data_IF_808286160674
#
_entry.id   IF_808286160674
#
_cell.length_a   1.000
_cell.length_b   1.000
_cell.length_c   1.000
_cell.angle_alpha   90.00
_cell.angle_beta   90.00
_cell.angle_gamma   90.00
#
_symmetry.space_group_name_H-M   'P 1'
#
loop_
_entity.id
_entity.type
_entity.pdbx_description
1 polymer ?
#
# COMPACT_ATOMS: atom_id res chain seq x y z
N UNK A 1 -7.08 20.07 -3.62
CA UNK A 1 -8.15 18.90 -4.08
C UNK A 1 -7.94 18.04 -2.53
N UNK A 2 -8.60 18.36 -1.65
CA UNK A 2 -8.41 17.70 -0.38
C UNK A 2 -8.53 16.13 -0.74
N UNK A 3 -6.99 15.67 -0.71
CA UNK A 3 -6.67 14.34 -0.41
C UNK A 3 -7.83 13.78 0.86
N UNK A 4 -8.47 13.09 1.02
CA UNK A 4 -9.98 12.46 2.16
C UNK A 4 -8.17 11.54 2.56
N UNK A 5 -7.46 11.46 3.20
CA UNK A 5 -6.47 10.45 3.70
C UNK A 5 -7.48 9.14 4.08
N UNK A 6 -8.55 9.32 4.59
CA UNK A 6 -9.38 8.28 4.82
C UNK A 6 -10.08 7.91 3.90
N UNK A 7 -10.30 8.37 3.00
CA UNK A 7 -11.30 8.04 1.45
C UNK A 7 -10.11 6.94 0.84
N UNK A 8 -8.89 7.64 0.39
CA UNK A 8 -7.80 6.71 -0.03
C UNK A 8 -7.03 5.80 0.73
N UNK A 9 -7.28 5.42 2.23
CA UNK A 9 -7.21 4.08 3.11
C UNK A 9 -8.00 3.60 2.74
N UNK A 10 -9.71 3.97 2.74
CA UNK A 10 -10.61 3.39 2.47
C UNK A 10 -10.60 2.62 1.06
N UNK A 11 -10.10 3.12 -0.15
CA UNK A 11 -10.11 2.41 -1.24
C UNK A 11 -9.00 1.48 -1.22
N UNK A 12 -8.19 1.87 -0.61
CA UNK A 12 -7.03 1.11 -0.53
C UNK A 12 -7.10 -0.46 0.16
N UNK A 13 -8.07 -0.53 1.02
CA UNK A 13 -8.77 -1.50 1.93
C UNK A 13 -9.85 -2.19 1.09
N UNK A 14 -10.58 -1.10 0.64
CA UNK A 14 -11.36 -1.73 -0.91
C UNK A 14 -11.18 -2.81 -2.26
N UNK A 15 -9.70 -2.32 -2.19
CA UNK A 15 -8.98 -2.99 -3.46
C UNK A 15 -8.43 -3.90 -3.34
N UNK A 16 -8.07 -4.37 -2.31
CA UNK A 16 -6.78 -5.35 -1.71
C UNK A 16 -6.79 -6.17 -2.84
N UNK A 17 -8.21 -6.85 -2.84
CA UNK A 17 -7.62 -8.33 -3.97
C UNK A 17 -7.11 -8.16 -5.45
N UNK A 18 -7.65 -6.97 -5.97
CA UNK A 18 -6.89 -6.63 -7.04
C UNK A 18 -5.48 -5.95 -6.90
N UNK A 19 -4.98 -5.26 -6.19
CA UNK A 19 -3.83 -4.72 -5.87
C UNK A 19 -3.28 -5.93 -5.61
N UNK A 20 -3.45 -7.07 -4.53
CA UNK A 20 -2.61 -8.28 -4.68
C UNK A 20 -2.75 -9.07 -5.87
N UNK A 21 -3.52 -9.46 -6.64
CA UNK A 21 -3.38 -9.42 -7.78
C UNK A 21 -2.22 -9.08 -9.03
N UNK A 22 -2.03 -7.85 -8.59
CA UNK A 22 -1.28 -7.09 -9.25
C UNK A 22 0.06 -7.15 -9.30
N UNK A 23 -0.25 -6.75 -7.82
CA UNK A 23 1.24 -7.24 -7.22
C UNK A 23 2.01 -8.79 -7.55
N UNK A 24 1.22 -9.89 -7.68
CA UNK A 24 1.57 -10.63 -8.41
C UNK A 24 2.05 -11.07 -9.55
N UNK A 25 0.87 -10.10 -10.76
CA UNK A 25 1.65 -9.99 -12.08
C UNK A 25 2.54 -9.30 -11.85
N UNK A 26 3.25 -8.27 -11.20
CA UNK A 26 4.41 -7.86 -11.43
C UNK A 26 4.96 -7.78 -10.70
N UNK A 27 5.34 -9.48 -10.01
CA UNK A 27 6.20 -9.46 -9.35
C UNK A 27 7.00 -10.81 -10.50
N UNK A 28 5.76 -11.46 -11.12
CA UNK A 28 6.38 -12.82 -11.93
C UNK A 28 6.55 -12.12 -13.35
N UNK A 29 6.31 -10.73 -13.84
CA UNK A 29 6.22 -10.48 -14.79
C UNK A 29 8.01 -8.91 -15.19
N UNK A 30 8.77 -9.04 -13.49
CA UNK A 30 9.61 -8.35 -13.60
C UNK A 30 10.40 -7.83 -14.55
N UNK A 31 11.06 -8.92 -15.13
CA UNK A 31 12.40 -9.29 -15.82
C UNK A 31 11.55 -8.44 -17.68
N UNK A 32 10.34 -8.43 -17.66
CA UNK A 32 9.85 -7.66 -18.92
C UNK A 32 9.68 -5.81 -18.46
N UNK A 33 9.97 -5.49 -17.46
CA UNK A 33 9.88 -4.07 -16.70
C UNK A 33 10.31 -3.60 -17.56
N UNK A 34 10.31 -2.01 -18.16
CA UNK A 34 11.13 -0.76 -18.76
C UNK A 34 11.86 -0.47 -17.65
N UNK A 35 12.84 0.80 -18.29
CA UNK A 35 13.83 1.11 -17.48
C UNK A 35 13.10 2.13 -16.62
N UNK A 36 12.04 2.79 -16.93
CA UNK A 36 11.06 3.66 -16.13
C UNK A 36 9.79 2.93 -15.11
N UNK A 37 9.59 1.59 -15.64
CA UNK A 37 8.70 0.98 -14.64
C UNK A 37 9.94 0.46 -13.70
N UNK A 38 11.17 0.43 -13.55
CA UNK A 38 11.48 -0.35 -12.74
C UNK A 38 12.13 0.80 -12.13
N UNK A 39 12.47 2.01 -12.29
CA UNK A 39 12.48 3.32 -11.42
C UNK A 39 11.02 3.35 -10.55
N UNK A 40 10.10 2.95 -11.02
CA UNK A 40 8.83 3.61 -10.26
C UNK A 40 8.80 2.00 -8.69
N UNK A 41 9.65 0.82 -9.62
CA UNK A 41 9.43 -0.60 -8.10
C UNK A 41 10.97 -0.07 -7.56
N UNK A 42 11.60 0.44 -7.92
CA UNK A 42 12.85 0.95 -7.12
C UNK A 42 12.90 1.98 -6.19
N UNK A 43 11.93 2.70 -6.79
CA UNK A 43 11.43 4.25 -5.80
C UNK A 43 11.47 3.93 -4.74
N UNK A 44 12.61 4.92 -3.90
CA UNK A 44 13.04 4.65 -2.51
C UNK A 44 12.17 3.95 -1.60
N UNK A 45 11.76 3.14 -1.55
CA UNK A 45 10.83 1.93 -0.35
C UNK A 45 11.76 2.05 1.27
N UNK A 46 13.09 2.02 0.98
CA UNK A 46 13.42 1.79 2.17
C UNK A 46 13.03 3.07 3.34
N UNK A 47 13.35 4.11 3.04
CA UNK A 47 12.79 5.14 3.69
C UNK A 47 11.43 5.29 4.49
N UNK A 48 10.24 4.65 3.27
CA UNK A 48 8.88 4.70 3.81
C UNK A 48 9.18 3.46 4.58
N UNK A 49 9.39 2.42 4.41
CA UNK A 49 9.15 1.30 5.02
C UNK A 49 10.09 1.32 6.41
N UNK A 50 10.88 1.84 6.56
CA UNK A 50 12.13 2.08 7.89
C UNK A 50 11.58 2.95 8.92
N UNK A 51 10.02 3.83 8.48
CA UNK A 51 9.35 4.85 9.05
C UNK A 51 8.13 4.06 9.41
N UNK A 52 7.55 3.09 8.88
CA UNK A 52 6.93 2.74 8.85
C UNK A 52 6.84 1.22 10.37
N UNK A 53 8.05 0.63 10.08
CA UNK A 53 8.82 -0.03 11.16
C UNK A 53 8.86 0.56 12.80
N UNK A 54 9.25 1.93 12.24
CA UNK A 54 8.99 2.37 13.65
C UNK A 54 7.90 2.96 13.92
N UNK A 55 6.92 3.26 13.59
CA UNK A 55 5.52 3.52 13.97
C UNK A 55 5.38 1.95 14.27
N UNK A 56 5.27 1.12 13.76
CA UNK A 56 4.83 0.11 14.24
C UNK A 56 5.16 -0.35 15.33
N UNK A 57 6.40 -0.49 15.85
CA UNK A 57 6.83 -0.66 16.97
C UNK A 57 6.69 0.53 18.45
N UNK A 58 6.20 1.49 17.91
CA UNK A 58 5.69 2.43 18.86
C UNK A 58 4.48 2.15 19.20
N UNK A 59 3.78 2.19 18.82
CA UNK A 59 2.82 1.20 18.55
C UNK A 59 2.20 0.33 19.40
N UNK A 60 3.39 -1.16 19.24
CA UNK A 60 3.30 -2.18 19.93
C UNK A 60 4.04 -1.91 21.18
N UNK A 61 5.08 -0.70 21.30
CA UNK A 61 5.40 -0.45 22.68
C UNK A 61 4.31 0.37 23.82
N UNK A 62 3.73 1.12 22.85
CA UNK A 62 2.25 1.62 23.61
C UNK A 62 1.43 1.16 24.43
N UNK A 63 1.25 -0.56 23.71
CA UNK A 63 0.10 -1.20 24.06
C UNK A 63 0.77 -1.64 25.47
N UNK A 64 2.40 -2.16 25.61
CA UNK A 64 2.71 -3.25 26.20
C UNK A 64 3.16 -1.84 27.13
N UNK A 65 3.37 -0.82 27.49
CA UNK A 65 2.44 0.42 28.40
C UNK A 65 1.44 0.23 28.98
N UNK A 66 0.24 0.21 28.14
CA UNK A 66 -1.16 -0.09 28.65
C UNK A 66 -1.12 -1.34 29.66
N UNK A 67 -0.37 -2.53 29.41
CA UNK A 67 -0.52 -3.48 30.50
C UNK A 67 0.31 -2.97 31.77
N UNK A 68 0.35 -2.02 32.36
CA UNK A 68 1.05 -1.16 33.94
C UNK A 68 -0.55 -0.41 33.91
N UNK A 69 -1.29 -0.30 33.11
CA UNK A 69 -2.15 0.56 34.27
C UNK A 69 -3.52 -0.49 34.65
N UNK A 70 -3.89 0.18 35.61
CA UNK A 70 -5.17 -0.38 36.67
C UNK A 70 -6.43 -1.42 36.26
N UNK A 71 -6.80 -0.98 34.45
CA UNK A 71 -7.75 -1.86 33.57
C UNK A 71 -6.98 -3.12 33.34
N UNK A 72 -5.71 -3.20 33.15
CA UNK A 72 -5.25 -4.36 32.16
C UNK A 72 -4.78 -5.39 33.71
N UNK A 73 -4.88 -4.95 34.53
CA UNK A 73 -4.26 -6.19 35.92
C UNK A 73 -4.44 -7.45 35.77
N UNK A 74 -6.03 -7.26 35.24
CA UNK A 74 -6.64 -9.13 35.59
C UNK A 74 -6.35 -9.61 34.42
N UNK A 75 -5.72 -9.36 33.36
CA UNK A 75 -5.93 -9.79 31.95
C UNK A 75 -4.42 -8.57 31.27
N UNK A 76 -3.15 -9.52 31.88
CA UNK A 76 -2.23 -8.85 31.07
C UNK A 76 -1.51 -9.43 29.60
N UNK A 77 -2.07 -10.13 29.27
CA UNK A 77 -1.71 -10.47 27.46
C UNK A 77 -2.57 -10.04 26.90
N UNK A 78 -3.72 -9.28 27.12
CA UNK A 78 -4.81 -8.44 26.37
C UNK A 78 -4.04 -7.14 25.68
N UNK A 79 -3.36 -6.54 26.33
CA UNK A 79 -2.77 -5.42 25.93
C UNK A 79 -1.51 -6.11 24.67
N UNK A 80 -1.11 -7.01 25.16
CA UNK A 80 0.79 -7.08 24.33
C UNK A 80 -0.04 -7.98 22.77
N UNK A 81 -1.34 -8.70 22.88
CA UNK A 81 -2.13 -9.23 21.78
C UNK A 81 -2.66 -8.14 20.71
N UNK A 82 -3.33 -7.26 21.45
CA UNK A 82 -3.26 -6.05 20.94
C UNK A 82 -2.89 -5.04 20.10
N UNK A 83 -1.52 -5.32 20.94
CA UNK A 83 0.18 -4.23 20.48
C UNK A 83 0.11 -5.10 19.29
N UNK A 84 0.06 -6.21 18.99
CA UNK A 84 0.73 -7.46 18.13
C UNK A 84 0.02 -7.03 17.05
N UNK A 85 -1.65 -7.37 17.03
CA UNK A 85 -2.35 -7.20 15.75
C UNK A 85 -2.23 -5.63 15.17
N UNK A 86 -2.30 -4.62 15.83
CA UNK A 86 -2.32 -3.30 15.64
C UNK A 86 -1.25 -3.12 14.68
N UNK A 87 0.08 -3.49 15.25
CA UNK A 87 1.09 -3.16 14.71
C UNK A 87 1.32 -3.87 13.35
N UNK A 88 1.28 -4.91 13.42
CA UNK A 88 0.83 -6.13 11.94
C UNK A 88 0.11 -5.16 11.19
N UNK A 89 -1.05 -5.29 11.00
CA UNK A 89 -2.53 -4.59 11.03
C UNK A 89 -1.87 -3.08 10.14
N UNK A 90 -0.79 -2.49 11.25
CA UNK A 90 -0.49 -1.24 10.30
C UNK A 90 0.48 -1.06 9.29
N UNK A 91 1.23 -2.28 9.51
CA UNK A 91 2.90 -2.58 8.63
C UNK A 91 1.78 -2.80 7.07
N UNK A 92 0.62 -4.02 7.02
CA UNK A 92 0.28 -4.37 6.33
C UNK A 92 -0.78 -3.22 5.43
N UNK A 93 -1.39 -2.21 6.25
CA UNK A 93 -2.01 -0.98 5.60
C UNK A 93 -1.09 -0.25 4.77
N UNK A 94 -0.15 -0.09 5.54
CA UNK A 94 1.14 0.98 4.70
C UNK A 94 2.25 -0.19 3.61
N UNK A 95 1.75 -0.87 3.02
CA UNK A 95 2.46 -1.76 2.20
C UNK A 95 1.39 -1.92 1.18
N UNK A 96 0.09 -2.02 1.52
CA UNK A 96 -1.20 -2.08 0.61
C UNK A 96 -1.15 -0.36 -0.20
N UNK A 97 -0.74 0.33 0.73
CA UNK A 97 -0.99 1.85 0.33
C UNK A 97 -0.25 2.08 -0.44
N UNK A 98 1.28 1.56 -0.32
CA UNK A 98 2.17 2.10 -1.23
C UNK A 98 2.21 1.27 -2.50
N UNK A 99 1.72 -0.14 -2.54
CA UNK A 99 1.55 -1.01 -3.57
C UNK A 99 0.12 -0.04 -4.51
N UNK A 100 -0.57 0.01 -4.04
CA UNK A 100 -1.60 1.29 -4.43
C UNK A 100 -1.17 2.50 -5.44
N UNK A 101 -0.23 3.03 -4.46
CA UNK A 101 0.15 4.38 -5.34
C UNK A 101 1.68 3.72 -6.45
N UNK A 102 2.06 3.01 -6.39
CA UNK A 102 3.07 2.50 -7.37
C UNK A 102 1.94 1.96 -8.99
N UNK A 103 0.98 1.47 -8.19
CA UNK A 103 -0.36 1.43 -9.43
C UNK A 103 -0.59 2.60 -10.01
N UNK A 104 -0.98 3.34 -9.16
CA UNK A 104 -1.04 4.60 -9.57
C UNK A 104 -0.03 4.83 -10.78
N UNK A 105 1.07 5.35 -10.27
CA UNK A 105 2.34 5.82 -10.95
C UNK A 105 2.57 4.72 -12.43
N UNK A 106 1.71 3.58 -12.36
CA UNK A 106 2.04 2.94 -13.67
C UNK A 106 1.11 3.37 -14.65
N UNK A 107 -0.10 3.45 -14.46
CA UNK A 107 -1.59 3.80 -15.26
C UNK A 107 -1.00 5.01 -15.70
N UNK A 108 -0.50 6.29 -14.84
CA UNK A 108 0.44 7.67 -15.70
C UNK A 108 1.50 7.40 -16.44
N UNK A 109 2.04 6.36 -15.87
CA UNK A 109 3.28 6.40 -17.09
C UNK A 109 2.61 5.75 -18.04
N UNK A 110 1.73 5.00 -18.55
CA UNK A 110 0.97 4.56 -19.76
C UNK A 110 -0.26 5.65 -20.62
N UNK A 111 -0.44 6.14 -19.81
CA UNK A 111 -1.05 7.25 -20.03
C UNK A 111 -0.15 8.59 -20.94
N UNK A 112 1.03 8.59 -20.14
CA UNK A 112 2.11 9.38 -20.75
C UNK A 112 2.81 8.88 -22.16
N UNK A 113 2.80 8.03 -22.41
CA UNK A 113 3.65 6.75 -23.52
C UNK A 113 2.64 5.83 -24.29
N UNK A 114 2.34 6.29 -25.16
CA UNK A 114 1.05 5.82 -26.09
C UNK A 114 1.55 4.51 -26.70
N UNK A 115 3.05 4.37 -26.83
CA UNK A 115 3.66 3.10 -27.02
C UNK A 115 4.37 1.89 -26.18
N UNK A 116 4.09 1.82 -24.84
CA UNK A 116 4.42 1.54 -24.16
C UNK A 116 3.90 0.10 -24.08
N UNK A 117 5.06 -1.10 -24.63
CA UNK A 117 4.95 -2.14 -24.46
C UNK A 117 5.46 -3.02 -23.09
N UNK A 118 5.44 -2.28 -22.60
CA UNK A 118 6.20 -2.98 -20.63
C UNK A 118 4.72 -3.12 -19.94
N UNK A 119 5.20 -3.18 -18.61
CA UNK A 119 4.49 -4.31 -17.75
C UNK A 119 3.16 -3.04 -17.30
N UNK A 120 3.52 -1.83 -17.47
CA UNK A 120 2.36 -1.00 -17.41
C UNK A 120 1.08 -0.77 -18.54
N UNK A 121 1.21 -1.33 -19.58
CA UNK A 121 -0.01 -1.53 -20.04
C UNK A 121 -1.23 -2.65 -19.49
N UNK A 122 -0.42 -4.02 -19.64
CA UNK A 122 -1.54 -4.73 -18.14
C UNK A 122 -1.92 -4.25 -16.87
N UNK A 123 -0.75 -3.69 -16.43
CA UNK A 123 -1.31 -3.31 -15.23
C UNK A 123 -2.66 -1.94 -15.41
N UNK A 124 -2.64 -1.25 -15.97
CA UNK A 124 -3.37 -0.32 -16.54
C UNK A 124 -4.89 -1.20 -16.71
N UNK A 125 -4.88 -1.67 -17.93
CA UNK A 125 -6.06 -2.98 -18.33
C UNK A 125 -6.68 -3.75 -16.58
N UNK A 126 -6.04 -4.29 -16.12
CA UNK A 126 -6.10 -5.19 -15.20
C UNK A 126 -6.95 -3.95 -14.18
N UNK A 127 -6.50 -2.99 -13.61
CA UNK A 127 -6.74 -2.04 -12.95
C UNK A 127 -8.33 -1.70 -13.60
N UNK A 128 -8.40 -0.87 -14.75
CA UNK A 128 -9.40 -0.54 -15.39
C UNK A 128 -10.41 -1.84 -15.43
N UNK A 129 -10.59 -3.20 -15.91
CA UNK A 129 -11.68 -4.04 -15.88
C UNK A 129 -12.01 -4.62 -14.32
N UNK A 130 -11.13 -4.17 -13.14
CA UNK A 130 -11.18 -4.96 -12.13
C UNK A 130 -11.89 -3.41 -11.26
N UNK A 131 -11.26 -2.97 -10.93
CA UNK A 131 -11.95 -1.42 -10.36
C UNK A 131 -12.04 -0.32 -11.25
N UNK A 132 -12.84 0.17 -11.81
CA UNK A 132 -13.20 1.07 -12.46
C UNK A 132 -13.63 2.47 -11.92
N UNK A 133 -14.28 2.52 -10.69
CA UNK A 133 -14.43 3.47 -10.07
C UNK A 133 -13.27 4.04 -9.34
N UNK A 134 -12.59 3.38 -8.98
CA UNK A 134 -11.12 3.70 -8.21
C UNK A 134 -10.66 4.27 -9.36
N UNK A 135 -10.03 3.22 -10.55
CA UNK A 135 -9.10 3.63 -11.51
C UNK A 135 -9.12 5.14 -12.14
N UNK A 136 -11.02 5.63 -11.94
CA UNK A 136 -10.82 7.24 -12.33
C UNK A 136 -10.47 8.42 -11.31
N UNK A 137 -10.26 7.67 -9.71
CA UNK A 137 -9.77 8.29 -9.29
C UNK A 137 -7.99 8.26 -9.02
N UNK A 138 -7.63 7.15 -9.48
CA UNK A 138 -6.38 6.87 -9.43
C UNK A 138 -5.44 7.50 -10.59
N UNK A 139 -6.35 7.91 -12.11
CA UNK A 139 -5.81 8.82 -12.75
C UNK A 139 -5.88 10.53 -12.66
N UNK A 140 -6.66 10.83 -11.88
CA UNK A 140 -6.74 12.21 -10.81
C UNK A 140 -5.89 13.00 -10.65
N UNK A 141 -5.39 12.22 -9.74
CA UNK A 141 -4.23 11.54 -8.29
C UNK A 141 -2.89 12.85 -9.11
N UNK A 142 -2.68 13.78 -9.27
CA UNK A 142 -0.95 14.09 -9.84
C UNK A 142 0.13 13.58 -9.34
N UNK A 143 1.13 12.89 -9.98
CA UNK A 143 2.75 12.93 -9.69
C UNK A 143 3.01 14.00 -8.65
#
# INVERSE_FOLDING_TARGET
>A
MDCNLIHDFYKTLSCFKTIRKINTFVKDNKEKASIEELKILNEKKYLSHSIAIVLALGIHMSFRKLKRSKIFIFRPLLPDIFGLISSCSFLYLHALHLSRNNISKFIQLNLKESDNKGICNYVDEMYKKYEPNDYLNLMRKSL
#
